data_IF_933021099425
#
_entry.id   IF_933021099425
#
_cell.length_a   1.000
_cell.length_b   1.000
_cell.length_c   1.000
_cell.angle_alpha   90.00
_cell.angle_beta   90.00
_cell.angle_gamma   90.00
#
_symmetry.space_group_name_H-M   'P 1'
#
loop_
_entity.id
_entity.type
_entity.pdbx_description
1 polymer ?
#
# COMPACT_ATOMS: atom_id res chain seq x y z
N UNK A 1 1.22 8.62 -4.28
CA UNK A 1 0.14 9.59 -5.23
C UNK A 1 -1.16 8.96 -4.66
N UNK A 2 -1.28 10.00 -4.01
CA UNK A 2 -2.71 9.71 -3.36
C UNK A 2 -4.01 10.40 -4.02
N UNK A 3 -4.75 9.12 -4.63
CA UNK A 3 -5.76 9.53 -5.75
C UNK A 3 -7.35 9.54 -4.73
N UNK A 4 -7.31 11.27 -5.10
CA UNK A 4 -8.55 12.00 -4.19
C UNK A 4 -9.93 11.92 -5.01
N UNK A 5 -10.54 10.44 -5.10
CA UNK A 5 -11.70 11.06 -5.77
C UNK A 5 -12.66 11.14 -5.30
N UNK A 6 -12.09 13.07 -5.01
CA UNK A 6 -13.62 13.97 -4.63
C UNK A 6 -14.80 13.58 -5.29
N UNK A 7 -15.88 13.28 -4.67
CA UNK A 7 -17.14 13.18 -5.38
C UNK A 7 -18.10 14.67 -4.43
N UNK A 8 -17.73 14.92 -5.75
CA UNK A 8 -18.69 16.73 -5.52
C UNK A 8 -19.86 16.78 -5.58
N UNK A 9 -20.91 16.49 -5.04
CA UNK A 9 -22.12 16.56 -5.05
C UNK A 9 -22.85 15.53 -6.00
N UNK A 10 -24.00 15.03 -6.03
CA UNK A 10 -24.68 13.70 -6.87
C UNK A 10 -24.98 14.03 -8.28
N UNK A 11 -24.85 15.36 -8.22
CA UNK A 11 -25.52 15.59 -9.76
C UNK A 11 -24.21 15.61 -10.82
N UNK A 12 -23.30 15.89 -10.41
CA UNK A 12 -21.58 15.53 -11.21
C UNK A 12 -20.81 15.01 -11.19
N UNK A 13 -20.58 13.83 -11.30
CA UNK A 13 -19.24 13.38 -10.85
C UNK A 13 -18.05 13.92 -11.73
N UNK A 14 -17.59 14.37 -10.82
CA UNK A 14 -15.83 15.15 -11.75
C UNK A 14 -14.79 14.44 -10.76
N UNK A 15 -13.82 14.10 -11.34
CA UNK A 15 -12.69 13.27 -11.21
C UNK A 15 -11.28 13.83 -11.26
N UNK A 16 -10.26 14.32 -10.64
CA UNK A 16 -9.57 15.01 -10.36
C UNK A 16 -8.42 14.53 -10.69
N UNK A 17 -7.05 14.35 -11.29
CA UNK A 17 -6.33 13.78 -11.39
C UNK A 17 -4.94 14.61 -11.00
N UNK A 18 -3.60 14.00 -10.84
CA UNK A 18 -2.77 14.75 -10.56
C UNK A 18 -2.97 16.00 -9.70
N UNK A 19 -4.24 15.73 -8.48
CA UNK A 19 -4.22 16.72 -7.14
C UNK A 19 -4.16 15.68 -6.18
N UNK A 20 -2.35 15.97 -5.58
CA UNK A 20 -2.32 15.41 -4.05
C UNK A 20 -3.01 16.08 -3.08
N UNK A 21 -3.79 15.58 -2.32
CA UNK A 21 -4.03 16.27 -1.21
C UNK A 21 -3.01 16.30 0.12
N UNK A 22 -3.03 17.61 0.36
CA UNK A 22 -1.86 18.25 1.51
C UNK A 22 -2.57 18.61 2.59
N UNK A 23 -3.79 18.98 2.49
CA UNK A 23 -4.28 19.38 4.09
C UNK A 23 -6.44 19.49 3.86
N UNK A 24 -6.42 19.29 4.90
CA UNK A 24 -8.17 18.70 5.00
C UNK A 24 -8.67 19.72 6.00
N UNK A 25 -8.88 20.65 6.19
CA UNK A 25 -10.00 22.11 6.78
C UNK A 25 -11.00 22.24 7.23
N UNK A 26 -11.53 22.87 7.82
CA UNK A 26 -13.18 22.88 8.54
C UNK A 26 -13.03 24.74 7.02
N UNK A 27 -13.56 24.79 6.90
CA UNK A 27 -14.42 25.84 5.78
C UNK A 27 -15.41 26.83 6.61
N UNK A 28 -15.72 27.80 6.18
CA UNK A 28 -16.79 29.40 6.91
C UNK A 28 -17.92 28.56 6.23
N UNK A 29 -17.65 28.08 5.01
CA UNK A 29 -18.79 27.96 4.24
C UNK A 29 -20.11 27.24 4.94
N UNK A 30 -20.96 27.80 4.78
CA UNK A 30 -22.18 26.74 5.29
C UNK A 30 -23.11 25.46 5.06
N UNK A 31 -22.64 25.80 3.60
CA UNK A 31 -23.20 24.62 2.75
C UNK A 31 -22.15 23.19 2.58
N UNK A 32 -21.21 23.91 2.77
CA UNK A 32 -19.71 22.85 2.43
C UNK A 32 -18.88 23.22 3.42
N UNK A 33 -18.68 22.70 4.37
CA UNK A 33 -17.95 22.31 6.27
C UNK A 33 -16.49 22.65 5.59
N UNK A 34 -16.14 20.93 4.27
CA UNK A 34 -14.68 20.69 4.35
C UNK A 34 -14.29 21.58 3.06
N UNK A 35 -12.80 21.60 3.86
CA UNK A 35 -12.32 22.06 2.11
C UNK A 35 -10.97 21.07 2.47
N UNK A 36 -10.72 20.95 0.91
CA UNK A 36 -9.92 20.08 0.75
C UNK A 36 -8.84 20.67 -0.22
N UNK A 37 -7.38 21.00 -0.22
CA UNK A 37 -6.36 21.89 -0.47
C UNK A 37 -5.68 20.72 -1.10
N UNK A 38 -4.71 21.42 -2.11
CA UNK A 38 -3.39 20.65 -2.70
C UNK A 38 -2.50 21.80 -3.35
N UNK A 39 -1.35 20.76 -3.45
CA UNK A 39 -0.40 22.18 -4.38
C UNK A 39 -0.41 22.62 -5.61
N UNK A 40 -1.36 22.24 -6.17
CA UNK A 40 -1.15 22.45 -7.76
C UNK A 40 -2.09 23.57 -7.72
N UNK A 41 -2.01 24.41 -8.36
CA UNK A 41 -2.99 25.47 -9.24
C UNK A 41 -3.69 26.31 -7.76
N UNK A 42 -3.20 25.86 -6.62
CA UNK A 42 -4.33 26.76 -5.74
C UNK A 42 -5.71 26.20 -5.67
N UNK A 43 -6.42 25.16 -6.46
CA UNK A 43 -7.41 25.00 -6.31
C UNK A 43 -8.02 24.15 -5.23
N UNK A 44 -8.66 25.10 -4.51
CA UNK A 44 -9.43 24.19 -3.16
C UNK A 44 -11.19 23.68 -3.81
N UNK A 45 -11.46 22.29 -3.00
CA UNK A 45 -12.10 22.07 -3.00
C UNK A 45 -12.90 21.77 -2.34
N UNK A 46 -14.73 22.74 -2.18
CA UNK A 46 -15.60 21.98 -0.97
C UNK A 46 -16.32 21.32 -1.24
N UNK A 47 -16.97 20.24 -0.19
CA UNK A 47 -17.74 19.47 0.16
C UNK A 47 -18.43 19.60 1.74
N UNK A 48 -19.65 18.41 1.58
CA UNK A 48 -20.40 18.35 2.68
C UNK A 48 -19.68 17.37 3.71
N UNK A 49 -19.45 16.43 2.69
CA UNK A 49 -18.79 15.19 2.74
C UNK A 49 -17.46 14.50 2.16
N UNK A 50 -16.70 13.51 3.11
CA UNK A 50 -16.00 13.29 2.72
C UNK A 50 -15.05 12.13 3.11
N UNK A 51 -15.20 11.18 2.09
CA UNK A 51 -14.61 9.83 1.78
C UNK A 51 -13.07 9.40 1.57
N UNK A 52 -12.18 9.05 2.79
CA UNK A 52 -10.82 8.72 2.18
C UNK A 52 -10.61 7.37 2.29
N UNK A 53 -10.10 7.17 0.91
CA UNK A 53 -9.43 6.00 0.21
C UNK A 53 -8.16 6.04 -0.08
N UNK A 54 -7.23 6.66 0.60
CA UNK A 54 -6.09 6.63 0.31
C UNK A 54 -4.80 5.96 0.69
N UNK A 55 -5.37 4.17 0.52
CA UNK A 55 -4.57 2.93 0.52
C UNK A 55 -3.27 2.93 1.66
N UNK A 56 -2.06 3.33 1.30
CA UNK A 56 -0.81 3.08 1.94
C UNK A 56 -0.34 4.43 2.37
N UNK A 57 -1.54 5.60 2.42
CA UNK A 57 -0.93 6.44 3.47
C UNK A 57 -2.38 7.01 3.59
N UNK A 58 -3.51 5.97 3.54
CA UNK A 58 -4.57 6.12 4.76
C UNK A 58 -4.52 6.66 6.13
N UNK A 59 -3.32 6.06 7.07
CA UNK A 59 -3.22 6.59 8.31
C UNK A 59 -2.74 7.92 8.04
N UNK A 60 -2.24 8.86 7.21
CA UNK A 60 -1.25 10.10 7.04
C UNK A 60 -2.44 10.76 7.00
N UNK A 61 -3.57 10.82 5.65
CA UNK A 61 -4.88 11.14 5.67
C UNK A 61 -6.32 11.47 6.57
N UNK A 62 -5.74 10.56 7.74
CA UNK A 62 -6.34 10.24 9.01
C UNK A 62 -6.19 11.52 9.68
N UNK A 63 -5.17 11.48 9.81
CA UNK A 63 -4.25 12.56 10.93
C UNK A 63 -4.34 13.97 10.27
N UNK A 64 -4.98 14.16 8.55
CA UNK A 64 -5.17 15.29 8.33
C UNK A 64 -6.20 15.88 8.57
N UNK A 65 -6.93 15.07 8.97
CA UNK A 65 -8.46 15.20 9.58
C UNK A 65 -8.33 15.38 11.05
N UNK A 66 -7.34 15.12 11.68
CA UNK A 66 -7.29 14.98 13.14
C UNK A 66 -7.87 14.10 14.19
N UNK A 67 -7.63 13.06 13.00
CA UNK A 67 -7.63 11.59 13.74
C UNK A 67 -6.69 11.32 14.50
N UNK A 68 -6.87 10.08 15.37
CA UNK A 68 -5.56 9.59 16.33
C UNK A 68 -4.38 8.71 14.89
N UNK A 69 -2.75 9.15 15.33
CA UNK A 69 -2.24 7.96 14.37
C UNK A 69 -2.15 6.42 14.50
N UNK A 70 -3.02 5.98 14.83
CA UNK A 70 -3.11 4.76 15.12
C UNK A 70 -4.65 4.07 14.69
N UNK A 71 -4.45 3.09 13.28
CA UNK A 71 -3.71 2.21 13.39
C UNK A 71 -2.50 2.76 12.08
N UNK A 72 -1.28 2.59 12.40
CA UNK A 72 -0.43 2.81 11.57
C UNK A 72 0.13 1.66 10.23
N UNK A 73 0.47 2.62 9.43
CA UNK A 73 0.55 1.44 8.17
C UNK A 73 2.29 0.92 7.83
N UNK A 74 2.49 -0.25 7.97
CA UNK A 74 3.99 -0.90 8.11
C UNK A 74 4.36 -1.82 6.57
N UNK A 75 4.63 -0.84 5.65
CA UNK A 75 4.85 -1.06 4.16
C UNK A 75 5.32 -2.39 3.94
N UNK A 76 4.82 -3.56 3.49
CA UNK A 76 5.79 -5.00 3.07
C UNK A 76 5.48 -4.90 1.57
N UNK A 77 6.37 -5.14 0.93
CA UNK A 77 6.74 -4.92 -0.47
C UNK A 77 6.29 -6.92 -0.89
N UNK A 78 5.58 -7.00 -1.73
CA UNK A 78 5.31 -8.20 -2.72
C UNK A 78 6.21 -8.16 -3.71
N UNK A 79 6.35 -9.34 -4.18
CA UNK A 79 7.30 -9.91 -5.62
C UNK A 79 6.92 -10.91 -6.31
N UNK A 80 6.73 -11.04 -7.53
CA UNK A 80 6.08 -11.99 -8.27
C UNK A 80 7.15 -12.69 -8.95
N UNK A 81 7.15 -13.95 -9.27
CA UNK A 81 7.93 -14.52 -10.28
C UNK A 81 7.11 -15.16 -11.24
N UNK A 82 7.73 -15.37 -12.48
CA UNK A 82 7.03 -15.56 -14.10
C UNK A 82 7.50 -17.61 -13.58
N UNK A 83 6.54 -18.50 -13.90
CA UNK A 83 7.18 -19.44 -13.90
C UNK A 83 7.73 -19.76 -15.56
N UNK A 84 8.50 -20.40 -15.95
CA UNK A 84 9.14 -20.93 -17.09
C UNK A 84 8.40 -21.37 -17.82
N UNK A 85 7.81 -20.84 -19.87
CA UNK A 85 6.76 -21.66 -20.12
C UNK A 85 6.79 -23.16 -20.61
N UNK A 86 7.62 -23.43 -20.42
CA UNK A 86 7.36 -24.85 -20.75
C UNK A 86 6.97 -25.79 -19.48
N UNK A 87 6.98 -25.28 -18.16
CA UNK A 87 6.73 -25.75 -17.19
C UNK A 87 4.93 -25.30 -16.70
N UNK A 88 4.27 -24.31 -17.76
CA UNK A 88 3.08 -23.52 -17.24
C UNK A 88 2.41 -24.92 -17.19
N UNK A 89 1.70 -25.57 -18.14
CA UNK A 89 0.98 -26.20 -18.45
C UNK A 89 1.05 -27.55 -17.15
N UNK A 90 1.78 -27.68 -15.89
CA UNK A 90 1.44 -28.52 -14.69
C UNK A 90 0.55 -27.73 -13.63
N UNK A 91 0.40 -26.19 -13.76
CA UNK A 91 -0.54 -25.63 -12.88
C UNK A 91 -1.89 -24.74 -13.84
N UNK A 92 -2.53 -25.94 -13.48
CA UNK A 92 -4.20 -25.21 -14.54
C UNK A 92 -5.46 -25.20 -13.85
N UNK A 93 -4.92 -24.37 -12.38
CA UNK A 93 -5.54 -23.83 -11.61
C UNK A 93 -4.90 -23.13 -10.40
N UNK A 94 -5.76 -22.31 -9.42
CA UNK A 94 -5.00 -21.40 -8.22
C UNK A 94 -4.77 -22.17 -7.36
N UNK A 95 -3.38 -21.90 -6.78
CA UNK A 95 -2.92 -23.15 -5.79
C UNK A 95 -2.31 -22.59 -5.02
N UNK A 96 -3.07 -22.79 -3.36
CA UNK A 96 -2.60 -22.09 -2.06
C UNK A 96 -2.12 -23.08 -1.42
N UNK A 97 -0.93 -22.96 -0.67
CA UNK A 97 -0.40 -23.80 0.25
C UNK A 97 -0.97 -23.49 1.44
N UNK A 98 -1.34 -24.33 1.92
CA UNK A 98 -1.41 -24.40 3.67
C UNK A 98 -0.58 -23.57 4.78
N UNK A 99 -1.06 -22.56 5.08
CA UNK A 99 -0.29 -21.89 5.66
C UNK A 99 0.38 -22.24 6.91
N UNK A 100 1.59 -22.21 6.89
CA UNK A 100 3.00 -22.94 7.77
C UNK A 100 2.77 -21.61 9.02
N UNK A 101 2.27 -22.23 10.60
CA UNK A 101 2.30 -21.09 11.20
C UNK A 101 3.82 -20.30 11.64
N UNK A 102 5.28 -21.20 11.13
CA UNK A 102 5.99 -21.01 11.35
C UNK A 102 6.97 -20.24 10.57
N UNK A 103 6.37 -19.66 9.53
CA UNK A 103 6.68 -18.90 8.17
C UNK A 103 5.75 -17.84 7.70
N UNK A 104 5.44 -17.16 9.41
CA UNK A 104 4.14 -16.09 8.93
C UNK A 104 4.69 -15.08 7.80
N UNK A 105 4.04 -14.98 6.41
CA UNK A 105 4.28 -13.96 5.44
C UNK A 105 4.76 -15.13 4.22
N UNK A 106 4.82 -16.31 4.24
CA UNK A 106 5.56 -17.26 3.14
C UNK A 106 5.00 -17.69 2.99
N UNK A 107 3.86 -17.69 1.61
CA UNK A 107 2.74 -18.57 1.03
C UNK A 107 2.84 -18.26 -0.43
N UNK A 108 4.10 -18.76 -0.93
CA UNK A 108 3.66 -19.12 -2.42
C UNK A 108 2.59 -19.37 -2.95
N UNK A 109 1.87 -18.80 -3.45
CA UNK A 109 0.90 -19.56 -4.64
C UNK A 109 1.14 -19.47 -6.11
N UNK A 110 0.51 -20.27 -6.94
CA UNK A 110 0.65 -20.17 -7.78
C UNK A 110 -0.60 -19.84 -8.88
N UNK A 111 -0.58 -18.63 -9.28
CA UNK A 111 -1.55 -18.12 -10.26
C UNK A 111 -1.69 -18.03 -11.69
N UNK A 112 -2.60 -19.39 -12.85
CA UNK A 112 -2.67 -18.84 -13.65
C UNK A 112 -3.24 -17.53 -14.36
N UNK A 113 -2.88 -16.71 -15.55
CA UNK A 113 -3.78 -15.63 -15.68
C UNK A 113 -3.94 -16.03 -16.97
N UNK A 114 -5.15 -15.03 -17.93
CA UNK A 114 -5.36 -15.15 -18.98
C UNK A 114 -4.89 -15.27 -20.16
N UNK A 115 -3.35 -15.07 -19.85
CA UNK A 115 -2.69 -14.48 -20.48
C UNK A 115 -1.60 -15.90 -20.84
N UNK A 116 -2.25 -16.74 -20.29
CA UNK A 116 -1.76 -18.39 -20.09
C UNK A 116 -0.16 -17.95 -19.31
N UNK A 117 0.14 -16.96 -18.74
CA UNK A 117 1.66 -17.34 -17.72
C UNK A 117 1.27 -17.47 -16.16
N UNK A 118 1.87 -18.13 -15.60
CA UNK A 118 1.60 -18.71 -14.18
C UNK A 118 2.76 -17.89 -12.96
N UNK A 119 2.02 -17.24 -12.07
CA UNK A 119 2.79 -16.23 -11.16
C UNK A 119 3.19 -16.65 -10.11
N UNK A 120 4.14 -16.51 -9.83
CA UNK A 120 4.67 -17.36 -8.21
C UNK A 120 4.34 -16.19 -7.96
N UNK A 121 4.09 -16.64 -5.93
CA UNK A 121 4.28 -15.06 -4.68
C UNK A 121 2.92 -14.94 -3.94
N UNK A 122 2.77 -14.19 -3.59
CA UNK A 122 3.91 -12.92 -2.70
C UNK A 122 4.94 -13.61 -2.11
N UNK A 123 6.35 -13.12 -2.44
CA UNK A 123 7.11 -13.31 -1.44
C UNK A 123 6.79 -11.99 -0.65
N UNK A 124 6.78 -11.65 1.17
CA UNK A 124 6.54 -10.82 1.24
C UNK A 124 7.99 -9.74 2.04
N UNK A 125 8.69 -9.07 1.52
CA UNK A 125 9.57 -8.74 1.71
C UNK A 125 9.58 -6.92 2.63
N UNK A 126 9.59 -6.75 3.42
CA UNK A 126 9.77 -5.23 3.97
C UNK A 126 10.12 -4.10 3.68
N UNK A 127 9.39 -3.31 3.11
CA UNK A 127 9.79 -2.23 2.24
C UNK A 127 10.26 -0.82 3.22
N UNK A 128 11.28 -0.35 2.28
CA UNK A 128 11.71 1.32 3.04
C UNK A 128 11.02 1.91 2.69
N UNK A 129 10.22 2.00 1.83
CA UNK A 129 9.38 2.97 1.81
C UNK A 129 7.85 2.82 0.85
N UNK A 130 7.13 3.26 1.48
CA UNK A 130 5.79 2.71 1.23
C UNK A 130 5.51 2.79 0.06
N UNK A 131 5.70 3.84 -1.24
CA UNK A 131 5.74 3.62 -2.71
C UNK A 131 7.53 2.73 -3.30
N UNK A 132 7.98 2.08 -2.45
CA UNK A 132 8.92 1.84 -2.95
C UNK A 132 9.22 0.73 -3.95
N UNK A 133 9.20 0.46 -5.02
CA UNK A 133 8.46 -0.77 -5.69
C UNK A 133 9.85 -1.50 -6.19
N UNK A 134 11.10 -1.04 -5.74
CA UNK A 134 12.59 -0.85 -6.14
C UNK A 134 13.33 -1.23 -5.17
N UNK A 135 14.50 -2.58 -5.02
CA UNK A 135 15.18 -2.66 -3.88
C UNK A 135 16.04 -1.11 -2.87
N UNK A 136 16.47 -0.32 -4.11
CA UNK A 136 16.72 1.17 -3.32
C UNK A 136 15.86 1.99 -3.16
N UNK A 137 14.85 1.86 -3.08
CA UNK A 137 13.59 2.49 -2.64
C UNK A 137 13.07 3.00 -1.34
N UNK A 138 14.48 3.77 -0.73
CA UNK A 138 14.45 4.45 0.54
C UNK A 138 13.64 5.04 1.04
N UNK A 139 12.86 5.79 1.78
CA UNK A 139 12.43 7.00 2.22
C UNK A 139 12.82 7.44 3.69
N UNK A 140 13.50 7.92 4.28
CA UNK A 140 14.18 8.24 5.63
C UNK A 140 12.84 8.29 6.52
N UNK A 141 11.96 9.22 5.98
CA UNK A 141 10.65 9.26 6.81
C UNK A 141 9.69 8.72 7.11
N UNK A 142 9.44 7.36 6.18
CA UNK A 142 8.65 5.96 6.50
C UNK A 142 9.62 5.06 7.00
N UNK A 143 10.90 4.94 6.69
CA UNK A 143 11.53 3.89 7.73
C UNK A 143 11.72 4.56 9.03
N UNK A 144 11.91 5.96 9.77
CA UNK A 144 11.76 5.98 10.95
C UNK A 144 10.38 5.91 11.29
N UNK A 145 8.95 6.09 10.96
CA UNK A 145 8.15 5.96 11.14
C UNK A 145 7.83 4.30 11.53
N UNK A 146 8.55 3.57 10.64
CA UNK A 146 8.86 2.02 10.69
C UNK A 146 9.00 1.47 11.90
N UNK A 147 10.26 2.29 12.20
CA UNK A 147 11.14 2.06 13.44
C UNK A 147 10.96 2.62 14.99
N UNK A 148 10.20 3.46 14.92
CA UNK A 148 9.56 4.30 16.30
C UNK A 148 7.88 3.28 16.42
N UNK A 149 7.37 3.09 15.60
CA UNK A 149 6.01 1.79 16.04
C UNK A 149 6.94 0.91 16.59
N UNK A 150 6.13 0.98 17.64
CA UNK A 150 6.80 0.19 19.41
C UNK A 150 6.89 -1.25 19.11
N UNK A 151 6.68 -2.28 18.28
CA UNK A 151 6.58 -3.30 18.33
C UNK A 151 6.91 -3.93 17.34
N UNK A 152 7.33 -3.72 15.86
CA UNK A 152 7.84 -4.50 14.72
C UNK A 152 9.26 -4.60 14.88
N UNK A 153 10.20 -4.29 15.66
CA UNK A 153 11.35 -4.50 15.61
C UNK A 153 12.06 -6.20 16.11
N UNK A 154 10.89 -6.32 17.43
CA UNK A 154 11.53 -7.62 18.19
C UNK A 154 11.20 -8.50 17.28
N UNK A 155 9.48 -8.44 16.53
CA UNK A 155 9.40 -10.29 16.02
C UNK A 155 9.57 -9.82 14.40
N UNK A 156 10.71 -8.78 13.89
CA UNK A 156 11.16 -8.70 12.40
C UNK A 156 12.61 -9.24 13.08
N UNK A 157 13.41 -9.16 13.85
CA UNK A 157 14.88 -9.23 14.46
C UNK A 157 15.18 -10.74 14.26
N UNK A 158 13.78 -11.57 15.38
CA UNK A 158 14.11 -12.94 15.58
C UNK A 158 13.51 -14.15 14.33
N UNK A 159 13.65 -13.80 13.19
CA UNK A 159 13.10 -13.56 12.04
C UNK A 159 14.47 -13.54 11.04
N UNK A 160 15.15 -12.63 11.44
CA UNK A 160 16.17 -11.82 10.68
C UNK A 160 17.38 -13.24 9.97
N UNK A 161 17.26 -14.29 11.04
CA UNK A 161 18.11 -15.14 10.57
C UNK A 161 17.42 -15.70 9.06
N UNK A 162 16.70 -15.71 8.76
CA UNK A 162 15.94 -16.33 7.92
C UNK A 162 15.88 -16.13 6.18
N UNK A 163 16.54 -14.44 6.20
CA UNK A 163 16.43 -13.71 5.22
C UNK A 163 17.59 -13.49 4.40
N UNK A 164 18.78 -13.81 4.66
CA UNK A 164 20.06 -13.97 4.10
C UNK A 164 20.39 -15.08 3.77
N UNK A 165 19.46 -16.01 3.45
CA UNK A 165 20.24 -17.48 2.76
C UNK A 165 19.42 -18.24 1.70
N UNK A 166 19.30 -17.36 0.40
CA UNK A 166 18.78 -17.99 -1.33
C UNK A 166 19.92 -17.80 -1.79
N UNK A 167 21.08 -18.17 -1.66
CA UNK A 167 21.90 -18.61 -3.03
C UNK A 167 22.02 -19.99 -3.30
N UNK A 168 21.32 -21.00 -4.06
CA UNK A 168 21.36 -22.19 -4.68
C UNK A 168 20.18 -22.63 -4.21
N UNK A 169 18.80 -22.65 -5.14
CA UNK A 169 17.92 -23.87 -5.73
C UNK A 169 18.73 -24.11 -6.97
N UNK A 170 19.00 -25.21 -6.59
CA UNK A 170 19.43 -26.52 -8.35
C UNK A 170 17.74 -26.74 -8.69
#
# INVERSE_FOLDING_TARGET
>A
MVWLTAFTNCSTKQVYTNYPVKDITQSTHPMFPISIHSDWKSSRILTKYLVTCAGLHSDRVAQLTGCDPAPKIVPFRGEYLLLKPEKRHIVRTNIYPVPDPRFPFLGVHFTPRMNGDVWLGPNAVLAYKREGYSYFSISPTDLFESLTYSNTILHTISNGKCVIRSNRAV
#
